data_IF_552276372088
#
_entry.id   IF_552276372088
#
_cell.length_a   1.000
_cell.length_b   1.000
_cell.length_c   1.000
_cell.angle_alpha   90.00
_cell.angle_beta   90.00
_cell.angle_gamma   90.00
#
_symmetry.space_group_name_H-M   'P 1'
#
loop_
_entity.id
_entity.type
_entity.pdbx_description
1 polymer ?
#
# COMPACT_ATOMS: atom_id res chain seq x y z
N UNK A 1 -22.83 -1.84 5.67
CA UNK A 1 -21.55 -2.09 4.98
C UNK A 1 -20.53 -0.35 5.42
N UNK A 2 -20.18 -0.40 6.06
CA UNK A 2 -19.55 1.14 5.94
C UNK A 2 -18.29 1.05 4.56
N UNK A 3 -18.52 2.88 3.97
CA UNK A 3 -17.87 2.41 2.46
C UNK A 3 -16.44 3.02 3.39
N UNK A 4 -15.66 2.83 1.73
CA UNK A 4 -14.10 3.28 2.17
C UNK A 4 -14.13 4.92 2.45
N UNK A 5 -12.92 5.13 3.30
CA UNK A 5 -12.63 6.46 3.17
C UNK A 5 -12.62 7.47 2.20
N UNK A 6 -13.68 8.42 1.91
CA UNK A 6 -13.80 9.83 0.74
C UNK A 6 -12.23 9.91 0.42
N UNK A 7 -12.12 10.12 -0.30
CA UNK A 7 -11.17 10.76 -1.75
C UNK A 7 -9.91 9.59 -1.96
N UNK A 8 -10.46 8.11 -1.76
CA UNK A 8 -9.08 7.23 -1.43
C UNK A 8 -9.04 7.17 -2.63
N UNK A 9 -10.49 6.89 -3.92
CA UNK A 9 -10.15 6.35 -5.05
C UNK A 9 -9.71 7.12 -5.30
N UNK A 10 -10.26 8.51 -5.74
CA UNK A 10 -8.84 9.53 -6.53
C UNK A 10 -7.64 9.55 -5.99
N UNK A 11 -6.93 9.30 -4.97
CA UNK A 11 -5.66 8.93 -4.62
C UNK A 11 -5.03 8.10 -5.69
N UNK A 12 -5.90 6.36 -5.87
CA UNK A 12 -5.25 5.46 -6.31
C UNK A 12 -5.93 5.30 -7.32
N UNK A 13 -6.60 5.77 -8.10
CA UNK A 13 -7.71 5.38 -9.27
C UNK A 13 -6.23 5.12 -10.72
N UNK A 14 -5.00 5.60 -10.86
CA UNK A 14 -3.96 5.28 -11.49
C UNK A 14 -3.12 4.14 -11.68
N UNK A 15 -3.46 3.38 -10.59
CA UNK A 15 -3.08 1.99 -10.25
C UNK A 15 -3.55 0.88 -11.34
N UNK A 16 -4.92 1.15 -11.75
CA UNK A 16 -5.48 0.20 -12.60
C UNK A 16 -5.55 0.70 -13.81
N UNK A 17 -4.72 1.51 -14.55
CA UNK A 17 -4.17 2.46 -15.89
C UNK A 17 -2.89 1.40 -16.49
N UNK A 18 -3.02 1.16 -17.46
CA UNK A 18 -1.79 0.18 -18.01
C UNK A 18 -1.17 1.75 -18.77
N UNK A 19 0.32 1.41 -18.74
CA UNK A 19 1.12 0.08 -18.29
C UNK A 19 1.23 0.22 -16.82
N UNK A 20 0.79 0.66 -16.28
CA UNK A 20 1.45 1.32 -14.18
C UNK A 20 0.76 0.00 -13.64
N UNK A 21 -0.17 -0.77 -14.08
CA UNK A 21 -1.27 -1.95 -13.70
C UNK A 21 -0.13 -2.94 -13.68
N UNK A 22 0.13 -3.47 -14.83
CA UNK A 22 1.02 -4.35 -15.41
C UNK A 22 2.54 -4.23 -14.83
N UNK A 23 2.71 -3.02 -14.95
CA UNK A 23 4.23 -2.49 -13.79
C UNK A 23 4.47 -3.48 -12.77
N UNK A 24 3.24 -2.87 -12.12
CA UNK A 24 3.53 -3.03 -10.42
C UNK A 24 3.99 -4.20 -10.11
N UNK A 25 2.86 -5.04 -10.68
CA UNK A 25 2.66 -6.55 -10.68
C UNK A 25 4.30 -7.35 -10.97
N UNK A 26 5.10 -6.55 -11.90
CA UNK A 26 6.33 -7.01 -12.00
C UNK A 26 7.51 -6.42 -11.38
N UNK A 27 7.02 -5.54 -10.55
CA UNK A 27 7.97 -4.83 -9.79
C UNK A 27 8.06 -5.64 -7.76
N UNK A 28 8.94 -5.03 -7.23
CA UNK A 28 9.40 -5.25 -6.36
C UNK A 28 9.82 -4.16 -5.40
N UNK A 29 9.78 -3.75 -4.15
CA UNK A 29 10.58 -2.58 -3.05
C UNK A 29 11.48 -3.27 -2.32
N UNK A 30 12.69 -2.03 -2.17
CA UNK A 30 13.61 -2.36 -1.62
C UNK A 30 13.21 -1.78 -0.37
N UNK A 31 13.56 -2.15 0.36
CA UNK A 31 13.44 -2.21 1.79
C UNK A 31 14.80 -1.27 2.13
N UNK A 32 15.67 -1.17 1.81
CA UNK A 32 17.08 -0.93 2.28
C UNK A 32 16.93 1.00 2.33
N UNK A 33 15.95 1.41 1.09
CA UNK A 33 15.33 2.98 1.32
C UNK A 33 14.91 3.39 2.74
N UNK A 34 14.20 2.73 3.60
CA UNK A 34 13.28 2.74 4.49
C UNK A 34 13.63 2.52 5.93
N UNK A 35 13.66 3.35 6.79
CA UNK A 35 13.65 3.83 8.33
C UNK A 35 12.68 2.84 8.74
N UNK A 36 13.26 2.03 9.93
CA UNK A 36 12.07 1.22 10.75
C UNK A 36 11.96 -0.19 10.22
N UNK A 37 12.48 -0.74 9.00
CA UNK A 37 12.10 -1.93 8.72
C UNK A 37 13.41 -2.99 8.77
N UNK A 38 14.26 -2.28 9.84
CA UNK A 38 15.09 -3.34 10.10
C UNK A 38 15.07 -4.78 10.54
N UNK A 39 13.51 -5.08 11.14
CA UNK A 39 12.94 -6.02 11.63
C UNK A 39 12.59 -6.97 10.34
N UNK A 40 12.07 -6.63 9.28
CA UNK A 40 11.95 -6.76 8.61
C UNK A 40 13.30 -8.12 7.85
N UNK A 41 12.73 -9.27 8.00
CA UNK A 41 14.11 -10.06 7.28
C UNK A 41 14.32 -10.05 5.82
N UNK A 42 13.25 -9.45 5.19
CA UNK A 42 13.37 -9.38 3.49
C UNK A 42 13.60 -8.14 3.19
N UNK A 43 14.66 -8.10 1.85
CA UNK A 43 15.12 -6.90 1.73
C UNK A 43 14.33 -6.44 0.84
N UNK A 44 13.83 -7.39 -0.66
CA UNK A 44 13.21 -6.72 -1.42
C UNK A 44 11.23 -7.54 -1.11
N UNK A 45 10.39 -6.84 -1.21
CA UNK A 45 9.15 -7.32 -1.11
C UNK A 45 8.36 -7.17 -2.55
N UNK A 46 8.14 -8.62 -3.22
CA UNK A 46 7.17 -8.13 -4.40
C UNK A 46 6.26 -7.95 -4.15
N UNK A 47 5.11 -6.91 -5.21
CA UNK A 47 4.04 -6.71 -5.35
C UNK A 47 2.81 -7.96 -6.18
N UNK A 48 2.31 -8.29 -5.17
CA UNK A 48 1.54 -9.65 -5.87
C UNK A 48 0.10 -9.31 -6.36
N UNK A 49 -0.36 -8.45 -5.65
CA UNK A 49 -1.70 -8.46 -5.99
C UNK A 49 -1.94 -6.75 -6.41
N UNK A 50 -2.77 -6.05 -7.46
CA UNK A 50 -3.41 -5.22 -7.24
C UNK A 50 -5.02 -5.22 -6.96
N UNK A 51 -4.94 -4.52 -5.73
CA UNK A 51 -6.46 -4.72 -5.14
C UNK A 51 -7.41 -3.96 -6.33
N UNK A 52 -8.48 -4.95 -6.62
CA UNK A 52 -9.43 -4.81 -8.04
C UNK A 52 -10.61 -3.58 -7.04
N UNK A 53 -10.74 -2.50 -8.37
CA UNK A 53 -11.26 -1.71 -7.72
C UNK A 53 -13.15 -1.88 -6.84
N UNK A 54 -13.82 -2.92 -7.79
CA UNK A 54 -14.75 -3.35 -7.28
C UNK A 54 -14.57 -3.89 -5.77
N UNK A 55 -13.87 -4.21 -5.36
CA UNK A 55 -13.24 -5.12 -4.36
C UNK A 55 -13.21 -4.06 -3.07
N UNK A 56 -12.87 -3.25 -3.24
CA UNK A 56 -12.19 -2.17 -2.09
C UNK A 56 -13.11 -2.07 -0.73
N UNK A 57 -14.35 -1.85 -1.19
CA UNK A 57 -15.10 -2.03 0.41
C UNK A 57 -14.96 -3.59 1.22
N UNK A 58 -14.91 -4.57 0.43
CA UNK A 58 -14.67 -5.73 1.07
C UNK A 58 -13.41 -5.92 1.97
N UNK A 59 -12.54 -5.62 1.11
CA UNK A 59 -10.92 -5.40 1.60
C UNK A 59 -10.66 -4.30 2.49
N UNK A 60 -11.24 -2.87 2.81
CA UNK A 60 -11.65 -1.99 3.44
C UNK A 60 -12.02 -2.69 5.19
N UNK A 61 -13.20 -3.32 4.71
CA UNK A 61 -14.33 -4.27 5.78
C UNK A 61 -12.73 -5.69 6.52
N UNK A 62 -11.87 -5.79 5.82
CA UNK A 62 -11.23 -6.50 6.28
C UNK A 62 -9.91 -5.85 7.17
N UNK A 63 -9.27 -5.17 6.68
CA UNK A 63 -8.33 -4.29 7.50
C UNK A 63 -8.25 -3.13 7.96
N UNK A 64 -9.56 -2.96 8.38
CA UNK A 64 -10.36 -1.75 8.81
C UNK A 64 -9.55 -2.21 10.35
N UNK A 65 -9.80 -3.01 11.09
CA UNK A 65 -10.04 -3.10 12.83
C UNK A 65 -8.43 -2.82 12.76
N UNK A 66 -7.37 -2.77 12.10
CA UNK A 66 -6.24 -2.74 12.06
C UNK A 66 -5.20 -1.38 11.69
N UNK A 67 -6.28 -0.99 10.53
CA UNK A 67 -5.39 0.11 9.86
C UNK A 67 -6.10 1.34 9.95
N UNK A 68 -7.77 1.40 10.54
CA UNK A 68 -7.82 2.64 10.99
C UNK A 68 -7.22 3.79 12.10
N UNK A 69 -6.91 3.30 12.84
CA UNK A 69 -6.08 3.67 13.80
C UNK A 69 -4.85 4.82 13.23
N UNK A 70 -4.35 4.14 12.41
CA UNK A 70 -3.60 4.63 11.52
C UNK A 70 -3.58 5.82 10.46
N UNK A 71 -5.62 5.90 10.19
CA UNK A 71 -5.63 6.17 8.84
C UNK A 71 -4.93 6.12 7.38
N UNK A 72 -4.81 4.49 7.46
CA UNK A 72 -3.97 3.89 5.92
C UNK A 72 -5.34 3.23 5.27
N UNK A 73 -5.50 3.40 4.04
CA UNK A 73 -6.02 2.49 3.18
C UNK A 73 -5.14 1.30 2.25
N UNK A 74 -5.21 0.31 2.71
CA UNK A 74 -4.44 -0.85 1.94
C UNK A 74 -5.11 -1.17 0.35
N UNK A 75 -3.94 -1.13 -0.64
CA UNK A 75 -4.45 -1.34 -1.99
C UNK A 75 -3.58 -1.89 -2.97
N UNK A 76 -2.34 -2.45 -2.20
CA UNK A 76 -1.47 -3.15 -2.98
C UNK A 76 -1.42 -4.73 -2.19
N UNK A 77 -1.60 -5.38 -2.39
CA UNK A 77 -1.14 -6.79 -1.60
C UNK A 77 0.17 -7.02 -1.46
N UNK A 78 0.88 -7.86 -0.51
CA UNK A 78 2.52 -8.54 -0.81
C UNK A 78 2.26 -9.88 -0.23
N UNK A 79 3.27 -10.42 -0.49
CA UNK A 79 3.56 -12.07 0.40
C UNK A 79 3.39 -11.71 1.47
N UNK A 80 2.85 -12.28 2.39
CA UNK A 80 2.60 -12.97 3.57
C UNK A 80 1.46 -12.31 4.48
N UNK A 81 0.30 -11.87 3.54
CA UNK A 81 -0.94 -11.05 3.89
C UNK A 81 -0.45 -9.69 4.50
N UNK A 82 0.47 -9.12 4.18
CA UNK A 82 1.16 -7.75 4.54
C UNK A 82 0.79 -7.00 3.34
N UNK A 83 0.29 -5.50 3.23
CA UNK A 83 0.01 -4.99 2.04
C UNK A 83 0.96 -3.22 2.32
N UNK A 84 0.36 -2.63 0.98
CA UNK A 84 1.11 -1.45 1.01
C UNK A 84 -0.16 -0.69 0.95
N UNK A 85 -0.39 0.52 1.87
CA UNK A 85 -1.54 1.54 2.19
C UNK A 85 -1.22 2.81 1.70
N UNK A 86 -2.47 3.88 1.82
CA UNK A 86 -2.58 5.03 1.38
C UNK A 86 -2.73 5.89 2.24
N UNK A 87 -1.99 6.92 3.40
CA UNK A 87 -2.59 7.72 4.30
C UNK A 87 -4.01 8.26 3.41
N UNK A 88 -5.11 8.60 4.93
CA UNK A 88 -6.36 9.35 4.42
C UNK A 88 -6.72 10.43 5.97
N UNK A 89 -7.76 12.17 4.97
CA UNK A 89 -7.11 12.41 6.17
C UNK A 89 -6.62 13.30 6.07
N UNK A 90 -6.37 14.71 6.55
CA UNK A 90 -6.19 15.98 6.63
C UNK A 90 -4.84 16.28 6.36
N UNK A 91 -4.18 14.86 7.44
CA UNK A 91 -2.69 15.02 7.71
C UNK A 91 -2.06 14.00 7.51
N UNK A 92 -2.98 13.09 7.00
CA UNK A 92 -2.03 11.54 6.38
C UNK A 92 -2.40 11.35 4.62
N UNK A 93 -3.12 12.42 4.34
CA UNK A 93 -3.40 12.21 2.75
C UNK A 93 -2.35 11.74 1.85
N UNK A 94 -2.16 10.68 0.92
CA UNK A 94 -1.19 10.17 0.18
C UNK A 94 0.17 9.77 0.28
N UNK A 95 0.30 9.82 1.57
CA UNK A 95 1.56 9.19 2.39
C UNK A 95 1.55 7.30 2.21
N UNK A 96 2.82 6.71 1.83
CA UNK A 96 2.56 5.66 1.92
C UNK A 96 3.12 4.86 2.96
N UNK A 97 2.59 3.73 2.76
CA UNK A 97 2.78 2.55 4.08
C UNK A 97 2.79 1.13 3.68
N UNK A 98 3.98 0.51 4.82
CA UNK A 98 3.89 -0.92 4.57
C UNK A 98 3.09 -1.67 5.71
N UNK A 99 2.36 -2.18 5.98
CA UNK A 99 1.75 -2.71 6.77
C UNK A 99 1.93 -4.45 7.14
N UNK A 100 2.29 -5.18 8.04
CA UNK A 100 2.38 -6.38 8.61
C UNK A 100 1.82 -6.86 9.89
N UNK A 101 0.96 -7.87 10.19
CA UNK A 101 0.47 -7.84 11.23
C UNK A 101 1.45 -8.53 12.30
N UNK A 102 2.60 -9.20 12.33
CA UNK A 102 4.04 -9.36 12.99
C UNK A 102 4.09 -7.86 13.02
N UNK A 103 4.45 -7.45 12.07
CA UNK A 103 5.70 -6.08 12.31
C UNK A 103 4.22 -4.80 12.63
N UNK A 104 3.32 -4.22 12.28
CA UNK A 104 2.56 -3.59 12.26
C UNK A 104 3.12 -2.40 10.89
N UNK A 105 2.65 -1.33 11.33
CA UNK A 105 2.50 -0.17 10.34
C UNK A 105 3.72 1.19 9.79
N UNK A 106 4.46 0.86 9.16
CA UNK A 106 5.68 1.33 9.06
C UNK A 106 5.45 2.71 7.84
N UNK A 107 6.25 4.17 7.73
CA UNK A 107 6.10 4.61 6.48
C UNK A 107 7.17 4.36 5.66
N UNK A 108 6.70 4.68 4.11
CA UNK A 108 7.51 3.98 2.97
C UNK A 108 7.46 5.65 2.29
N UNK A 109 6.92 6.06 1.94
CA UNK A 109 7.27 7.41 1.08
C UNK A 109 5.78 8.21 1.26
N UNK A 110 6.41 9.41 0.68
CA UNK A 110 5.09 10.78 0.90
C UNK A 110 4.25 11.02 -0.25
N UNK A 111 4.09 10.32 -0.94
CA UNK A 111 3.27 10.45 -2.44
C UNK A 111 3.25 8.93 -3.26
N UNK A 112 2.34 8.85 -3.79
CA UNK A 112 2.34 7.69 -4.66
C UNK A 112 3.25 7.84 -5.73
N UNK A 113 3.84 9.18 -6.11
CA UNK A 113 4.44 8.95 -7.28
C UNK A 113 6.35 8.43 -7.37
N UNK A 114 6.73 8.90 -6.07
CA UNK A 114 7.83 8.40 -5.25
C UNK A 114 8.00 7.28 -5.42
N UNK A 115 6.90 7.03 -4.65
CA UNK A 115 6.83 5.12 -4.29
C UNK A 115 7.34 4.42 -5.85
N UNK A 116 6.54 4.66 -6.72
CA UNK A 116 5.89 4.03 -8.04
C UNK A 116 7.43 4.02 -8.29
N UNK A 117 8.21 5.26 -8.52
CA UNK A 117 10.04 6.14 -9.04
C UNK A 117 11.02 5.13 -8.24
N UNK A 118 10.72 4.66 -7.09
CA UNK A 118 11.88 3.78 -6.22
C UNK A 118 10.95 2.27 -6.40
N UNK A 119 10.34 1.77 -7.33
CA UNK A 119 10.64 0.23 -7.48
C UNK A 119 11.19 -0.12 -7.92
N UNK A 120 11.81 -1.07 -8.19
CA UNK A 120 12.65 -2.04 -9.43
C UNK A 120 11.88 -2.95 -9.83
N UNK A 121 12.52 -3.46 -10.76
CA UNK A 121 12.52 -4.47 -11.45
C UNK A 121 12.56 -6.02 -11.03
N UNK A 122 11.91 -7.16 -10.87
CA UNK A 122 11.57 -8.29 -9.99
C UNK A 122 13.22 -9.58 -10.03
#
# INVERSE_FOLDING_TARGET
MEEIPSGIKHLIERIWEEPLHTRLLSEKIDLAGYKGLGDIPDRYIPIEEVFPENELNAIWNRFKPYLHTYKVFPFLGTLGEAVIGIGYGRQNSGRLYYFDFDFGCFPLDDNLDHFIAGLIES
#
